data_IF_209645242743
#
_entry.id   IF_209645242743
#
_cell.length_a   1.000
_cell.length_b   1.000
_cell.length_c   1.000
_cell.angle_alpha   90.00
_cell.angle_beta   90.00
_cell.angle_gamma   90.00
#
_symmetry.space_group_name_H-M   'P 1'
#
loop_
_entity.id
_entity.type
_entity.pdbx_description
1 polymer ?
#
# COMPACT_ATOMS: atom_id res chain seq x y z
N UNK A 1 -4.54 26.33 -23.23
CA UNK A 1 -3.83 25.30 -23.41
C UNK A 1 -3.51 24.96 -22.15
N UNK A 2 -4.52 24.00 -21.47
CA UNK A 2 -4.25 23.29 -20.34
C UNK A 2 -3.25 22.68 -20.29
N UNK A 3 -2.36 23.02 -19.30
CA UNK A 3 -0.99 22.28 -19.02
C UNK A 3 -1.10 21.04 -18.19
N UNK A 4 -1.19 19.74 -18.84
CA UNK A 4 -1.73 18.48 -17.94
C UNK A 4 -0.35 18.38 -17.14
N UNK A 5 -0.34 17.98 -15.49
CA UNK A 5 0.05 18.36 -14.92
C UNK A 5 0.66 16.27 -14.64
N UNK A 6 2.49 16.31 -14.57
CA UNK A 6 2.59 15.20 -14.89
C UNK A 6 2.60 14.44 -13.21
N UNK A 7 2.23 12.83 -12.95
CA UNK A 7 1.51 12.14 -12.07
C UNK A 7 2.82 12.31 -11.35
N UNK A 8 2.37 12.73 -10.02
CA UNK A 8 2.99 13.01 -8.70
C UNK A 8 3.05 11.69 -7.63
N UNK A 9 4.34 10.61 -7.51
CA UNK A 9 3.65 9.13 -6.52
C UNK A 9 3.19 9.51 -5.59
N UNK A 10 1.75 9.12 -4.79
CA UNK A 10 1.53 9.57 -3.32
C UNK A 10 2.26 9.86 -2.34
N UNK A 11 2.31 10.50 -1.35
CA UNK A 11 3.24 10.45 0.10
C UNK A 11 3.30 8.82 0.18
N UNK A 12 4.03 8.28 0.82
CA UNK A 12 4.15 6.79 1.07
C UNK A 12 3.86 6.58 2.82
N UNK A 13 2.57 6.42 3.21
CA UNK A 13 2.41 6.31 3.97
C UNK A 13 3.11 5.06 5.19
N UNK A 14 2.96 4.53 4.44
CA UNK A 14 3.95 3.15 5.40
C UNK A 14 5.85 3.36 5.74
N UNK A 15 6.47 4.36 4.89
CA UNK A 15 7.39 4.67 4.78
C UNK A 15 7.55 5.50 6.38
N UNK A 16 6.00 6.91 6.43
CA UNK A 16 6.33 7.54 7.54
C UNK A 16 6.10 6.76 8.77
N UNK A 17 4.74 5.85 8.45
CA UNK A 17 4.74 5.03 9.76
C UNK A 17 5.75 4.49 10.38
N UNK A 18 6.72 3.64 9.61
CA UNK A 18 8.17 3.10 9.88
C UNK A 18 8.94 4.09 10.49
N UNK A 19 8.79 5.05 9.99
CA UNK A 19 9.60 5.91 10.95
C UNK A 19 9.24 6.77 12.25
N UNK A 20 7.94 6.73 12.03
CA UNK A 20 7.42 6.93 13.75
C UNK A 20 7.50 5.69 14.69
N UNK A 21 7.88 4.98 14.62
CA UNK A 21 7.88 3.62 15.34
C UNK A 21 7.08 3.27 15.43
N UNK A 22 5.40 3.49 14.79
CA UNK A 22 4.49 2.34 14.64
C UNK A 22 4.38 0.94 14.71
N UNK A 23 3.79 0.18 15.26
CA UNK A 23 3.79 -1.38 14.96
C UNK A 23 2.56 -1.19 13.63
N UNK A 24 2.83 -2.30 13.04
CA UNK A 24 2.30 -2.19 11.91
C UNK A 24 2.42 -4.00 11.42
N UNK A 25 1.21 -4.54 10.94
CA UNK A 25 0.75 -5.82 11.29
C UNK A 25 0.72 -5.93 9.85
N UNK A 26 1.16 -7.13 8.93
CA UNK A 26 1.91 -7.26 7.87
C UNK A 26 0.82 -8.77 7.41
N UNK A 27 0.64 -9.19 6.63
CA UNK A 27 0.16 -10.62 5.83
C UNK A 27 0.92 -10.86 4.89
N UNK A 28 1.63 -12.25 4.68
CA UNK A 28 2.31 -12.84 3.73
C UNK A 28 1.60 -13.59 2.54
N UNK A 29 1.55 -12.74 1.16
CA UNK A 29 1.58 -13.21 0.19
C UNK A 29 1.56 -14.19 -0.57
N UNK A 30 1.44 -15.55 -0.51
CA UNK A 30 1.87 -16.33 -1.95
C UNK A 30 1.37 -16.99 -2.46
N UNK A 31 0.27 -16.64 -2.86
CA UNK A 31 -1.12 -17.34 -3.85
C UNK A 31 -0.92 -16.96 -4.91
N UNK A 32 -0.17 -16.10 -5.44
CA UNK A 32 0.33 -15.93 -6.66
C UNK A 32 -0.92 -15.43 -7.59
N UNK A 33 -2.32 -15.12 -7.13
CA UNK A 33 -3.38 -14.69 -7.92
C UNK A 33 -3.99 -13.31 -7.41
N UNK A 34 -4.04 -12.42 -8.42
CA UNK A 34 -5.14 -11.44 -8.54
C UNK A 34 -6.16 -11.44 -7.29
N UNK A 35 -6.97 -12.15 -7.69
CA UNK A 35 -8.27 -12.11 -7.20
C UNK A 35 -8.16 -12.24 -5.83
N UNK A 36 -7.49 -13.24 -5.28
CA UNK A 36 -7.23 -13.43 -3.93
C UNK A 36 -6.03 -12.17 -3.18
N UNK A 37 -5.52 -11.79 -4.06
CA UNK A 37 -4.98 -10.54 -3.75
C UNK A 37 -5.80 -8.84 -3.32
N UNK A 38 -6.66 -8.99 -4.36
CA UNK A 38 -7.55 -7.83 -4.05
C UNK A 38 -8.67 -8.35 -1.93
N UNK A 39 -8.19 -9.28 -2.56
CA UNK A 39 -9.24 -9.86 -1.30
C UNK A 39 -8.64 -9.31 0.20
N UNK A 40 -7.17 -9.98 0.52
CA UNK A 40 -6.25 -9.43 0.81
C UNK A 40 -6.23 -7.80 1.26
N UNK A 41 -6.09 -7.07 -0.03
CA UNK A 41 -6.01 -5.66 0.16
C UNK A 41 -7.59 -5.08 0.81
N UNK A 42 -8.58 -5.48 1.07
CA UNK A 42 -9.78 -5.21 2.49
C UNK A 42 -9.59 -6.05 3.59
N UNK A 43 -8.51 -6.84 3.95
CA UNK A 43 -8.62 -7.76 5.02
C UNK A 43 -7.83 -6.78 6.36
N UNK A 44 -7.60 -5.40 6.15
CA UNK A 44 -7.40 -4.52 6.88
C UNK A 44 -5.63 -4.38 7.71
N UNK A 45 -4.81 -5.06 6.69
CA UNK A 45 -3.87 -5.34 7.33
C UNK A 45 -2.65 -4.03 6.59
N UNK A 46 -1.56 -3.36 7.54
CA UNK A 46 -0.82 -2.36 7.16
C UNK A 46 -0.37 -2.74 6.07
N UNK A 47 0.22 -3.70 5.71
CA UNK A 47 1.08 -3.78 4.83
C UNK A 47 1.12 -5.70 4.16
N UNK A 48 1.40 -5.88 2.57
CA UNK A 48 0.96 -7.16 2.42
C UNK A 48 2.46 -7.71 1.69
#
# INVERSE_FOLDING_TARGET
MTQAIPYQSFPNSFKRDLLAGKKLIGCWSSLSNAITTEVLGVAGFDWI
#
